data_IF_715962364107
#
_entry.id   IF_715962364107
#
_cell.length_a   1.000
_cell.length_b   1.000
_cell.length_c   1.000
_cell.angle_alpha   90.00
_cell.angle_beta   90.00
_cell.angle_gamma   90.00
#
_symmetry.space_group_name_H-M   'P 1'
#
loop_
_entity.id
_entity.type
_entity.pdbx_description
1 polymer ?
#
# COMPACT_ATOMS: atom_id res chain seq x y z
N UNK A 1 -18.54 5.84 3.71
CA UNK A 1 -18.43 4.65 4.11
C UNK A 1 -18.47 4.33 5.54
N UNK A 2 -18.20 5.28 6.55
CA UNK A 2 -18.26 4.71 8.20
C UNK A 2 -20.13 5.49 8.30
N UNK A 3 -20.38 6.35 7.59
CA UNK A 3 -22.03 6.47 8.20
C UNK A 3 -22.92 5.40 7.56
N UNK A 4 -22.44 4.94 6.30
CA UNK A 4 -23.21 3.26 7.03
C UNK A 4 -23.56 2.84 7.67
N UNK A 5 -22.27 2.67 8.30
CA UNK A 5 -21.92 0.99 9.55
C UNK A 5 -22.57 1.95 10.65
N UNK A 6 -22.44 3.62 11.30
CA UNK A 6 -22.90 4.19 12.44
C UNK A 6 -24.52 4.86 12.67
N UNK A 7 -24.63 5.30 11.22
CA UNK A 7 -25.88 5.82 11.44
C UNK A 7 -27.48 4.86 10.15
N UNK A 8 -26.88 3.96 9.31
CA UNK A 8 -27.60 2.68 8.59
C UNK A 8 -27.94 1.94 9.81
N UNK A 9 -26.50 1.50 9.49
CA UNK A 9 -26.67 0.01 10.52
C UNK A 9 -26.38 0.07 12.14
N UNK A 10 -26.27 0.81 12.54
CA UNK A 10 -26.36 1.54 13.99
C UNK A 10 -25.07 0.72 14.87
N UNK A 11 -23.97 0.55 14.34
CA UNK A 11 -23.01 -0.45 14.78
C UNK A 11 -22.68 0.57 15.59
N UNK A 12 -21.84 -0.34 17.35
CA UNK A 12 -21.40 0.52 17.67
C UNK A 12 -20.06 1.19 17.54
N UNK A 13 -19.84 2.59 17.82
CA UNK A 13 -18.57 3.02 17.27
C UNK A 13 -17.04 2.41 17.67
N UNK A 14 -16.77 1.99 18.74
CA UNK A 14 -15.64 0.59 19.19
C UNK A 14 -15.72 -0.32 18.19
N UNK A 15 -16.86 -0.99 17.49
CA UNK A 15 -17.13 -1.95 16.35
C UNK A 15 -16.34 -1.41 15.09
N UNK A 16 -16.66 -0.12 14.66
CA UNK A 16 -16.54 0.48 13.80
C UNK A 16 -15.05 0.92 13.97
N UNK A 17 -14.32 1.63 15.30
CA UNK A 17 -13.34 1.43 15.34
C UNK A 17 -12.62 0.49 15.25
N UNK A 18 -12.27 -0.32 15.83
CA UNK A 18 -11.65 -1.80 15.34
C UNK A 18 -12.03 -2.26 14.01
N UNK A 19 -13.02 -2.35 13.46
CA UNK A 19 -12.53 -2.24 11.57
C UNK A 19 -12.07 -1.91 11.01
N UNK A 20 -12.18 -0.21 11.27
CA UNK A 20 -11.43 0.24 10.65
C UNK A 20 -9.56 0.19 10.82
N UNK A 21 -9.45 0.09 12.18
CA UNK A 21 -8.24 -0.37 12.36
C UNK A 21 -7.54 -1.57 11.57
N UNK A 22 -8.41 -2.26 11.71
CA UNK A 22 -8.05 -4.03 10.93
C UNK A 22 -8.11 -3.23 9.59
N UNK A 23 -8.64 -2.67 9.13
CA UNK A 23 -8.96 -2.34 7.23
C UNK A 23 -7.40 -1.44 7.29
N UNK A 24 -6.74 -0.84 8.05
CA UNK A 24 -5.24 0.02 7.86
C UNK A 24 -4.34 -1.44 8.19
N UNK A 25 -4.43 -2.65 8.94
CA UNK A 25 -3.55 -3.45 9.26
C UNK A 25 -3.38 -4.10 7.60
N UNK A 26 -4.74 -4.59 7.47
CA UNK A 26 -4.75 -4.84 5.97
C UNK A 26 -4.11 -4.43 5.04
N UNK A 27 -4.52 -3.12 4.82
CA UNK A 27 -3.58 -2.36 4.06
C UNK A 27 -2.32 -2.95 3.97
N UNK A 28 -2.02 -2.11 5.13
CA UNK A 28 -0.39 -3.06 5.33
C UNK A 28 0.38 -4.04 4.76
N UNK A 29 -0.64 -5.40 4.95
CA UNK A 29 0.02 -6.43 4.55
C UNK A 29 -0.24 -6.57 2.79
N UNK A 30 -1.30 -5.79 2.52
CA UNK A 30 -1.55 -5.51 0.72
C UNK A 30 -0.48 -5.16 0.22
N UNK A 31 0.21 -4.03 1.06
CA UNK A 31 1.44 -3.05 0.61
C UNK A 31 2.44 -3.98 0.47
N UNK A 32 2.79 -4.76 1.40
CA UNK A 32 3.66 -5.75 1.53
C UNK A 32 3.70 -6.71 0.23
N UNK A 33 2.52 -7.27 0.31
CA UNK A 33 2.21 -8.49 -0.58
C UNK A 33 2.20 -8.39 -2.43
N UNK A 34 1.54 -6.81 -2.53
CA UNK A 34 1.81 -6.11 -3.98
C UNK A 34 2.54 -5.53 -4.41
N UNK A 35 3.50 -5.11 -3.16
CA UNK A 35 5.08 -4.58 -3.68
C UNK A 35 5.83 -5.90 -3.60
N UNK A 36 5.85 -6.99 -3.34
CA UNK A 36 6.94 -7.74 -3.51
C UNK A 36 6.47 -8.89 -4.85
N UNK A 37 5.29 -9.09 -4.44
CA UNK A 37 4.77 -10.07 -5.64
C UNK A 37 4.59 -9.87 -7.32
N UNK A 38 3.80 -8.31 -7.13
CA UNK A 38 3.30 -8.18 -8.32
C UNK A 38 4.34 -7.05 -8.46
N UNK A 39 4.48 -5.75 -8.05
CA UNK A 39 5.49 -5.20 -8.10
C UNK A 39 6.90 -5.56 -8.24
N UNK A 40 7.65 -6.38 -7.73
CA UNK A 40 8.95 -6.71 -8.14
C UNK A 40 8.78 -8.24 -8.96
N UNK A 41 7.59 -8.50 -9.59
CA UNK A 41 7.33 -9.43 -10.42
C UNK A 41 7.68 -9.30 -11.77
N UNK A 42 8.64 -10.36 -12.59
CA UNK A 42 9.49 -10.08 -13.98
C UNK A 42 8.50 -11.10 -15.04
N UNK A 43 7.60 -10.08 -15.66
CA UNK A 43 6.52 -10.56 -17.03
C UNK A 43 8.01 -11.16 -18.03
N UNK A 44 7.13 -12.54 -18.61
CA UNK A 44 7.86 -12.93 -19.61
C UNK A 44 7.39 -12.43 -21.31
N UNK A 45 5.88 -12.12 -21.09
CA UNK A 45 5.29 -11.46 -22.03
C UNK A 45 5.41 -10.13 -22.49
N UNK A 46 5.67 -9.56 -23.84
CA UNK A 46 5.58 -7.95 -24.37
C UNK A 46 4.45 -7.29 -23.41
N UNK A 47 3.24 -7.75 -23.67
CA UNK A 47 2.09 -7.17 -22.88
C UNK A 47 3.02 -6.96 -21.22
N UNK A 48 2.77 -8.13 -20.78
CA UNK A 48 3.10 -8.23 -19.53
C UNK A 48 4.31 -7.01 -18.67
N UNK A 49 4.79 -7.35 -19.54
CA UNK A 49 7.05 -6.63 -19.49
C UNK A 49 6.16 -4.73 -19.35
N UNK A 50 4.95 -4.87 -20.49
CA UNK A 50 4.76 -2.96 -20.68
C UNK A 50 3.86 -2.19 -19.46
N UNK A 51 2.73 -3.32 -18.66
CA UNK A 51 2.03 -3.73 -17.55
C UNK A 51 2.62 -3.19 -16.40
N UNK A 52 3.61 -4.25 -16.42
CA UNK A 52 4.67 -3.62 -15.33
C UNK A 52 5.29 -2.84 -15.00
N UNK A 53 5.71 -2.01 -16.17
CA UNK A 53 6.22 -0.81 -16.70
C UNK A 53 5.60 0.09 -15.97
N UNK A 54 4.79 -0.01 -16.42
CA UNK A 54 3.61 1.34 -16.12
C UNK A 54 3.43 1.28 -14.33
N UNK A 55 3.32 0.03 -13.96
CA UNK A 55 2.60 0.50 -12.61
C UNK A 55 3.96 0.83 -11.60
N UNK A 56 5.34 -0.32 -11.65
CA UNK A 56 6.31 0.19 -10.92
C UNK A 56 7.18 0.62 -11.65
N UNK A 57 8.00 -0.66 -12.28
CA UNK A 57 9.04 -0.60 -13.11
C UNK A 57 9.57 0.90 -13.89
N UNK A 58 8.55 2.06 -13.84
CA UNK A 58 8.85 3.06 -14.35
C UNK A 58 9.26 4.19 -13.11
N UNK A 59 8.98 3.98 -12.01
CA UNK A 59 9.45 4.26 -10.63
C UNK A 59 10.87 3.63 -9.84
N UNK A 60 10.91 2.70 -10.37
CA UNK A 60 12.61 2.28 -10.30
C UNK A 60 13.50 2.60 -11.43
N UNK A 61 13.27 3.06 -12.36
CA UNK A 61 14.41 3.74 -13.43
C UNK A 61 14.14 5.71 -12.78
N UNK A 62 13.02 6.06 -12.89
CA UNK A 62 12.96 7.56 -12.60
C UNK A 62 12.45 8.03 -11.00
N UNK A 63 13.51 7.02 -10.17
CA UNK A 63 12.64 7.18 -8.35
C UNK A 63 12.34 8.85 -8.27
N UNK A 64 13.35 9.57 -8.67
CA UNK A 64 13.27 11.35 -8.44
C UNK A 64 11.75 11.95 -9.71
N UNK A 65 11.24 11.13 -10.55
CA UNK A 65 10.31 11.42 -11.26
C UNK A 65 8.93 11.75 -10.16
N UNK A 66 8.58 12.68 -10.03
CA UNK A 66 7.64 13.20 -9.36
C UNK A 66 6.13 12.65 -9.93
N UNK A 67 6.14 12.80 -10.95
CA UNK A 67 5.18 12.11 -12.11
C UNK A 67 4.69 10.73 -12.60
N UNK A 68 5.64 10.03 -11.71
CA UNK A 68 5.32 8.45 -11.80
C UNK A 68 5.71 7.65 -11.15
N UNK A 69 5.42 8.32 -9.67
CA UNK A 69 5.99 7.71 -8.13
C UNK A 69 4.50 6.60 -7.58
N UNK A 70 3.25 7.82 -7.60
CA UNK A 70 1.97 6.94 -6.87
C UNK A 70 1.13 6.40 -8.03
N UNK A 71 0.36 5.29 -7.67
CA UNK A 71 -0.49 4.59 -8.39
C UNK A 71 -1.41 5.30 -9.12
N UNK A 72 -1.72 5.11 -10.95
CA UNK A 72 -2.12 5.96 -11.24
C UNK A 72 -3.72 5.32 -11.06
N UNK A 73 -5.00 6.58 -11.04
CA UNK A 73 -6.26 6.51 -10.62
C UNK A 73 -6.95 5.26 -11.89
N UNK A 74 -6.24 4.96 -12.89
CA UNK A 74 -6.90 4.06 -13.70
C UNK A 74 -6.51 2.72 -13.56
N UNK A 75 -5.34 2.43 -12.74
CA UNK A 75 -5.58 1.41 -11.52
C UNK A 75 -5.63 0.73 -10.48
N UNK A 76 -5.95 1.82 -9.79
CA UNK A 76 -6.43 2.10 -8.22
C UNK A 76 -7.86 2.02 -7.67
N UNK A 77 -8.14 2.60 -9.32
CA UNK A 77 -9.74 2.43 -8.58
C UNK A 77 -10.67 1.27 -9.62
N UNK A 78 -10.03 0.33 -10.67
CA UNK A 78 -10.64 -1.22 -10.37
C UNK A 78 -10.16 -1.69 -9.55
N UNK A 79 -8.61 -1.82 -9.37
CA UNK A 79 -8.43 -2.80 -7.97
C UNK A 79 -9.34 -2.41 -6.45
N UNK A 80 -9.78 -0.83 -6.28
CA UNK A 80 -10.50 -0.49 -5.04
C UNK A 80 -11.65 -1.17 -5.36
N UNK A 81 -12.59 -1.38 -6.13
CA UNK A 81 -13.77 -2.18 -6.86
C UNK A 81 -13.28 -3.66 -6.86
N UNK A 82 -12.38 -4.41 -6.97
CA UNK A 82 -12.19 -5.49 -6.96
C UNK A 82 -12.06 -5.69 -4.99
N UNK A 83 -11.30 -4.89 -4.53
CA UNK A 83 -11.49 -5.74 -3.02
C UNK A 83 -12.64 -5.25 -2.46
N UNK A 84 -12.95 -3.87 -2.68
CA UNK A 84 -14.71 -3.78 -2.42
C UNK A 84 -15.39 -5.10 -2.27
N UNK A 85 -15.82 -5.71 -3.40
CA UNK A 85 -16.27 -7.35 -4.12
C UNK A 85 -15.89 -8.51 -3.32
N UNK A 86 -14.55 -8.03 -3.21
CA UNK A 86 -13.60 -9.10 -2.13
C UNK A 86 -14.37 -9.42 -0.69
N UNK A 87 -14.39 -7.69 0.28
CA UNK A 87 -13.98 -7.65 0.97
C UNK A 87 -15.95 -7.71 1.45
N UNK A 88 -17.27 -7.10 0.56
CA UNK A 88 -18.00 -7.90 0.43
C UNK A 88 -18.59 -9.62 0.96
N UNK A 89 -17.93 -10.06 0.23
CA UNK A 89 -18.25 -11.59 0.33
C UNK A 89 -17.34 -12.01 1.72
N UNK A 90 -16.49 -11.66 2.09
CA UNK A 90 -15.73 -11.84 3.44
C UNK A 90 -16.43 -11.44 4.95
N UNK A 91 -16.63 -9.82 5.05
CA UNK A 91 -17.01 -9.05 5.88
C UNK A 91 -18.46 -9.06 5.76
N UNK A 92 -19.09 -9.09 4.59
CA UNK A 92 -20.38 -9.19 4.45
C UNK A 92 -21.27 -7.53 5.09
N UNK A 93 -21.95 -7.20 5.90
CA UNK A 93 -22.26 -5.97 6.78
C UNK A 93 -21.37 -5.82 7.40
N UNK A 94 -20.05 -5.98 7.75
CA UNK A 94 -19.03 -4.95 8.40
C UNK A 94 -18.02 -4.47 7.16
N UNK A 95 -18.32 -4.52 5.95
CA UNK A 95 -17.19 -3.71 4.76
C UNK A 95 -17.05 -2.90 4.77
N UNK A 96 -18.36 -1.85 5.05
CA UNK A 96 -17.97 -0.76 4.85
C UNK A 96 -16.90 0.17 6.05
N UNK A 97 -16.96 -0.37 7.11
CA UNK A 97 -15.70 -0.36 8.14
C UNK A 97 -14.52 -0.42 7.89
N UNK A 98 -14.41 -1.74 7.46
CA UNK A 98 -12.79 -2.20 7.32
C UNK A 98 -12.79 -2.00 5.87
N UNK A 99 -13.22 -1.44 4.76
CA UNK A 99 -12.85 -1.00 3.71
C UNK A 99 -12.77 0.51 3.58
N UNK A 100 -13.40 1.06 4.76
CA UNK A 100 -12.72 2.55 5.05
C UNK A 100 -11.58 2.28 5.24
N UNK A 101 -10.74 2.28 6.38
CA UNK A 101 -9.52 2.07 6.94
C UNK A 101 -8.32 1.08 6.10
N UNK A 102 -9.30 0.36 4.81
CA UNK A 102 -8.32 -0.31 3.67
C UNK A 102 -7.71 1.21 2.88
N UNK A 103 -9.24 1.94 2.49
CA UNK A 103 -8.91 2.80 1.49
C UNK A 103 -7.74 4.13 2.18
N UNK A 104 -8.14 4.42 3.55
CA UNK A 104 -6.86 5.58 4.26
C UNK A 104 -5.80 4.78 4.88
N UNK A 105 -5.64 3.67 4.95
CA UNK A 105 -4.09 3.17 4.74
C UNK A 105 -3.62 3.20 3.64
N UNK A 106 -4.15 3.06 2.23
CA UNK A 106 -3.91 2.85 0.70
C UNK A 106 -3.28 4.65 0.67
N UNK A 107 -4.19 5.58 0.78
CA UNK A 107 -4.22 6.91 0.50
C UNK A 107 -2.75 7.55 1.68
N UNK A 108 -2.72 6.95 2.77
CA UNK A 108 -1.33 7.01 3.89
C UNK A 108 -0.04 6.70 2.94
N UNK A 109 -0.36 5.56 2.20
CA UNK A 109 0.77 4.84 2.02
C UNK A 109 1.52 5.84 0.45
N UNK A 110 0.18 5.92 -0.56
CA UNK A 110 0.65 6.87 -1.49
C UNK A 110 1.51 8.25 -0.91
N UNK A 111 0.68 8.78 -0.18
CA UNK A 111 1.04 9.86 0.39
C UNK A 111 2.82 10.05 0.59
N UNK A 112 2.67 9.04 2.12
CA UNK A 112 4.08 8.34 2.41
C UNK A 112 5.37 8.17 1.75
N UNK A 113 4.98 6.98 0.42
CA UNK A 113 5.44 6.70 -0.76
C UNK A 113 6.53 8.26 -1.39
N UNK A 114 5.48 8.92 -1.95
CA UNK A 114 5.80 10.38 -2.49
C UNK A 114 6.90 11.08 -1.62
N UNK A 115 6.62 11.16 -0.46
CA UNK A 115 7.22 12.01 0.96
C UNK A 115 8.79 11.60 0.94
N UNK A 116 8.95 10.15 1.46
CA UNK A 116 10.11 9.72 1.59
C UNK A 116 11.04 9.97 -0.07
N UNK A 117 10.40 9.51 -1.01
CA UNK A 117 11.31 10.38 -2.36
C UNK A 117 11.24 11.57 -2.00
N UNK A 118 10.83 12.70 -1.90
CA UNK A 118 10.18 13.99 -2.44
C UNK A 118 11.00 14.73 -1.06
N UNK A 119 10.42 14.73 -0.11
CA UNK A 119 10.14 15.62 1.40
C UNK A 119 12.19 15.40 1.90
N UNK A 120 12.62 16.43 2.86
CA UNK A 120 13.85 16.18 3.47
C UNK A 120 13.49 15.74 4.75
N UNK A 121 13.00 14.61 4.55
CA UNK A 121 13.18 13.86 6.35
C UNK A 121 14.04 13.57 6.63
N UNK A 122 14.35 14.44 7.72
CA UNK A 122 15.83 14.96 8.18
C UNK A 122 16.53 13.78 9.66
N UNK A 123 15.25 13.61 10.44
CA UNK A 123 15.35 13.51 11.70
C UNK A 123 13.99 12.29 12.14
N UNK A 124 14.69 11.15 13.35
CA UNK A 124 13.73 10.46 14.00
C UNK A 124 13.25 9.39 12.83
N UNK A 125 11.99 8.84 13.05
CA UNK A 125 11.31 7.84 12.34
C UNK A 125 11.00 7.66 10.63
N UNK A 126 11.19 9.20 10.50
CA UNK A 126 10.80 9.76 9.01
C UNK A 126 11.83 9.15 8.53
N UNK A 127 13.43 10.15 8.82
CA UNK A 127 14.63 9.34 8.37
C UNK A 127 14.78 8.42 8.23
N UNK A 128 14.72 7.31 9.19
CA UNK A 128 14.66 5.84 9.33
C UNK A 128 14.04 5.50 7.88
N UNK A 129 12.76 5.32 8.08
CA UNK A 129 11.67 5.07 6.76
C UNK A 129 12.07 5.60 5.32
N UNK A 130 12.71 6.93 5.28
CA UNK A 130 13.10 7.22 3.77
C UNK A 130 14.65 6.39 4.28
N UNK A 131 15.37 6.62 4.59
CA UNK A 131 16.46 5.69 4.49
C UNK A 131 16.29 3.99 3.76
N UNK A 132 15.20 3.47 4.94
CA UNK A 132 14.61 2.11 4.76
C UNK A 132 14.45 1.61 3.07
N UNK A 133 13.05 2.74 2.64
CA UNK A 133 13.31 3.06 1.43
C UNK A 133 13.91 3.06 0.08
N UNK A 134 15.12 4.24 0.78
CA UNK A 134 15.93 4.54 -0.67
C UNK A 134 17.00 2.94 -0.44
N UNK A 135 17.31 2.59 0.22
CA UNK A 135 18.34 1.38 0.38
C UNK A 135 17.56 0.32 -0.45
N UNK A 136 16.05 -0.10 -0.33
CA UNK A 136 15.46 -0.90 -1.27
C UNK A 136 15.62 -0.61 -3.17
N UNK A 137 15.67 0.61 -3.48
CA UNK A 137 16.00 1.74 -4.71
C UNK A 137 17.73 1.12 -5.22
N UNK A 138 18.29 1.78 -4.23
CA UNK A 138 19.44 2.03 -4.77
C UNK A 138 20.68 1.18 -4.56
N UNK A 139 19.93 -0.49 -3.59
CA UNK A 139 21.17 -1.06 -3.06
C UNK A 139 20.35 -1.87 -3.15
N UNK A 140 19.55 -2.56 -3.01
CA UNK A 140 18.64 -4.42 -3.10
C UNK A 140 17.29 -4.12 -2.57
N UNK A 141 16.74 -4.50 -4.07
CA UNK A 141 15.39 -4.38 -4.15
C UNK A 141 14.72 -5.63 -4.32
N UNK A 142 15.19 -6.47 -3.97
CA UNK A 142 14.70 -8.06 -3.81
C UNK A 142 14.51 -8.40 -1.85
N UNK A 143 14.97 -6.75 -1.12
CA UNK A 143 14.45 -6.91 0.20
C UNK A 143 14.00 -5.47 0.55
N UNK A 144 13.35 -5.66 1.55
CA UNK A 144 13.04 -4.21 2.26
C UNK A 144 11.70 -3.04 1.56
N UNK A 145 10.66 -4.34 1.39
CA UNK A 145 9.10 -4.21 0.74
C UNK A 145 8.25 -3.22 1.48
N UNK A 146 8.58 -3.42 2.73
CA UNK A 146 7.72 -2.36 3.37
C UNK A 146 7.84 -0.76 3.33
N UNK A 147 6.83 -0.37 2.70
CA UNK A 147 7.09 1.47 2.57
C UNK A 147 6.45 2.26 3.90
N UNK A 148 5.74 1.54 4.17
CA UNK A 148 4.75 2.23 5.37
C UNK A 148 5.27 1.65 6.73
N UNK A 149 5.44 0.78 6.98
CA UNK A 149 6.62 0.45 7.56
C UNK A 149 6.92 -0.96 7.30
N UNK A 150 8.04 -1.51 8.05
CA UNK A 150 9.45 -2.89 8.09
C UNK A 150 8.15 -4.12 8.69
N UNK A 151 7.27 -4.13 9.12
CA UNK A 151 6.67 -5.33 9.91
C UNK A 151 6.08 -6.23 9.63
N UNK A 152 5.87 -6.53 7.93
CA UNK A 152 5.64 -7.33 7.19
C UNK A 152 7.32 -8.23 6.87
N UNK A 153 8.06 -7.06 6.24
CA UNK A 153 9.69 -7.47 5.96
C UNK A 153 10.16 -8.31 7.31
N UNK A 154 9.72 -7.98 8.77
CA UNK A 154 10.15 -8.87 9.68
C UNK A 154 9.68 -10.25 10.16
N UNK A 155 8.05 -10.17 9.85
CA UNK A 155 7.32 -11.56 9.76
C UNK A 155 7.75 -12.45 8.55
N UNK A 156 7.97 -11.70 7.72
CA UNK A 156 8.97 -12.61 6.33
C UNK A 156 9.97 -12.99 6.07
N UNK A 157 10.69 -11.87 6.82
CA UNK A 157 11.77 -12.47 6.79
C UNK A 157 12.47 -11.59 5.41
N UNK A 158 12.24 -10.71 5.03
CA UNK A 158 12.78 -9.75 3.70
C UNK A 158 13.20 -8.60 4.36
N UNK A 159 13.55 -8.29 5.62
CA UNK A 159 14.37 -7.04 6.21
C UNK A 159 16.08 -7.75 5.44
N UNK A 160 16.69 -6.21 4.91
CA UNK A 160 17.63 -6.22 4.73
C UNK A 160 18.56 -7.12 5.71
N UNK A 161 19.77 -7.66 5.55
CA UNK A 161 20.78 -8.41 6.41
C UNK A 161 21.70 -7.46 6.96
#
# INVERSE_FOLDING_TARGET
MLYLSLWQRQFPVVIVGVLFLLGILLWTLLEYLIHRYIFHYEPKTRLGKRLHYIIHGVHHDYPNDGRRLVMPPSISVPLAFLFFGIFLVIFGRLTPSVFAGLVFGYVCYDMLHYAVHHFPMKRGVWLWLKQYHLRHHYRDDHAGYGISSPLWDYVFRTTRK
#
